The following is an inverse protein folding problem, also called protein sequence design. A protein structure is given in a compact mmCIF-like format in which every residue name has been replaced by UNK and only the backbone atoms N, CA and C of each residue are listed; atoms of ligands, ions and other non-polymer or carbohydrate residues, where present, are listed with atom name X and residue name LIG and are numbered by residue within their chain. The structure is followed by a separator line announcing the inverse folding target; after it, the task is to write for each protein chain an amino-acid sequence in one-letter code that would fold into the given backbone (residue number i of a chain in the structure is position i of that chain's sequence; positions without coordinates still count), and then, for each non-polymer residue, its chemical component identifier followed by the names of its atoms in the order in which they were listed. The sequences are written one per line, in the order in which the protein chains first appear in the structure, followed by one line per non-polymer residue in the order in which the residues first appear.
data_IF_871121614276
#
_entry.id   IF_871121614276
#
_cell.length_a   1.000
_cell.length_b   1.000
_cell.length_c   1.000
_cell.angle_alpha   90.00
_cell.angle_beta   90.00
_cell.angle_gamma   90.00
#
_symmetry.space_group_name_H-M   'P 1'
#
loop_
_entity.id
_entity.type
_entity.pdbx_description
1 polymer ?
#
# COMPACT_ATOMS: atom_id res chain seq x y z
N UNK A 1 -4.68 -8.97 11.19
CA UNK A 1 -3.45 -8.63 11.29
C UNK A 1 -3.08 -8.92 13.25
N UNK A 2 -3.88 -8.55 14.11
CA UNK A 2 -4.23 -8.25 15.22
C UNK A 2 -3.83 -10.18 15.97
N UNK A 3 -4.98 -10.63 15.70
CA UNK A 3 -5.28 -11.86 15.88
C UNK A 3 -3.81 -12.54 15.23
N UNK A 4 -3.33 -12.07 14.13
CA UNK A 4 -2.34 -13.30 13.56
C UNK A 4 -0.52 -13.06 14.28
N UNK A 5 -0.97 -12.02 15.50
CA UNK A 5 0.42 -11.72 16.04
C UNK A 5 -0.14 -11.94 17.65
N UNK A 6 -1.13 -13.11 17.89
CA UNK A 6 -1.78 -12.90 19.18
C UNK A 6 -1.88 -11.82 20.02
N UNK A 7 -2.40 -11.21 19.61
CA UNK A 7 -2.70 -9.51 20.04
C UNK A 7 -4.16 -9.29 20.59
N UNK A 8 -4.58 -9.30 21.79
CA UNK A 8 -6.00 -8.61 22.39
C UNK A 8 -6.03 -7.39 21.91
N UNK A 9 -6.76 -6.35 21.31
CA UNK A 9 -7.08 -5.35 21.38
C UNK A 9 -7.75 -5.17 22.49
N UNK A 10 -9.10 -5.60 23.01
CA UNK A 10 -9.24 -5.30 23.88
C UNK A 10 -10.81 -4.39 23.47
N UNK A 11 -10.43 -4.24 22.19
CA UNK A 11 -11.66 -2.94 21.85
C UNK A 11 -12.70 -3.30 20.63
N UNK A 12 -13.70 -3.16 20.50
CA UNK A 12 -14.86 -3.00 19.16
C UNK A 12 -14.81 -1.67 18.53
N UNK A 13 -15.36 -2.08 17.46
CA UNK A 13 -15.27 -1.01 16.16
C UNK A 13 -15.72 0.19 16.65
N UNK A 14 -16.36 0.47 17.71
CA UNK A 14 -17.17 0.97 17.71
C UNK A 14 -16.41 2.04 18.85
N UNK A 15 -16.00 1.42 19.67
CA UNK A 15 -14.59 2.31 20.77
C UNK A 15 -13.73 2.58 19.99
N UNK A 16 -13.36 2.36 18.64
CA UNK A 16 -12.00 2.84 18.22
C UNK A 16 -12.81 3.81 17.22
N UNK A 17 -14.32 3.88 17.03
CA UNK A 17 -14.67 4.66 15.47
C UNK A 17 -14.70 6.02 16.30
N UNK A 18 -15.37 5.59 17.73
CA UNK A 18 -15.60 7.11 19.05
C UNK A 18 -13.90 7.83 19.08
N UNK A 19 -13.03 6.93 19.43
CA UNK A 19 -11.72 7.52 19.58
C UNK A 19 -11.33 8.00 18.58
N UNK A 20 -11.17 7.35 17.37
CA UNK A 20 -10.58 8.58 16.26
C UNK A 20 -11.71 9.63 15.62
N UNK A 21 -12.69 10.29 15.88
CA UNK A 21 -14.02 10.88 15.98
C UNK A 21 -13.57 12.04 17.22
N UNK A 22 -13.29 11.07 18.65
CA UNK A 22 -13.60 12.36 19.60
C UNK A 22 -11.34 13.41 19.17
N UNK A 23 -10.51 12.20 18.73
CA UNK A 23 -9.49 13.02 18.34
C UNK A 23 -9.27 14.10 17.42
N UNK A 24 -10.34 13.51 16.40
CA UNK A 24 -10.61 14.70 14.88
C UNK A 24 -11.30 15.89 15.59
N UNK A 25 -12.09 16.04 16.55
CA UNK A 25 -12.73 16.81 16.66
C UNK A 25 -11.94 17.70 17.93
N UNK A 26 -11.06 17.00 18.92
CA UNK A 26 -10.34 17.89 20.16
C UNK A 26 -8.69 18.70 19.39
N UNK A 27 -8.60 18.24 17.91
CA UNK A 27 -7.55 18.74 16.96
C UNK A 27 -8.61 19.44 15.73
N UNK A 28 -10.19 19.89 15.74
CA UNK A 28 -10.43 21.08 15.18
C UNK A 28 -10.44 20.39 13.43
N UNK A 29 -10.61 19.27 13.30
CA UNK A 29 -10.40 18.94 12.02
C UNK A 29 -10.99 17.93 11.16
N UNK A 30 -12.44 19.40 11.03
CA UNK A 30 -13.78 19.12 10.06
C UNK A 30 -13.50 18.35 8.56
N UNK A 31 -12.70 18.85 8.25
CA UNK A 31 -12.40 18.34 6.84
C UNK A 31 -11.03 18.22 6.46
N UNK A 32 -10.46 17.58 5.50
CA UNK A 32 -9.45 16.91 4.77
C UNK A 32 -8.51 16.06 6.11
N UNK A 33 -8.94 15.70 7.23
CA UNK A 33 -8.36 14.92 7.52
C UNK A 33 -7.61 13.50 7.58
N UNK A 34 -6.61 13.06 7.77
CA UNK A 34 -5.53 12.07 7.63
C UNK A 34 -5.58 11.47 9.10
N UNK A 35 -6.24 10.09 9.40
CA UNK A 35 -6.13 9.30 10.87
C UNK A 35 -4.71 8.47 10.33
N UNK A 36 -3.62 8.43 11.15
CA UNK A 36 -2.99 7.22 11.66
C UNK A 36 -3.08 6.88 12.80
N UNK A 37 -3.91 5.06 12.82
CA UNK A 37 -3.88 4.75 13.93
C UNK A 37 -2.45 3.33 14.19
N UNK A 38 -2.54 3.84 15.12
CA UNK A 38 -1.77 2.51 15.84
C UNK A 38 -1.79 1.80 16.92
N UNK A 39 -1.10 0.36 16.73
CA UNK A 39 -2.21 -0.72 18.34
C UNK A 39 -0.18 -1.39 18.36
N UNK A 40 -0.23 -1.13 19.55
CA UNK A 40 1.03 -1.96 20.19
C UNK A 40 0.83 -2.74 21.50
N UNK A 41 1.66 -3.57 21.37
CA UNK A 41 1.52 -4.77 22.82
C UNK A 41 1.87 -3.83 24.35
N UNK A 42 2.10 -2.25 24.29
CA UNK A 42 2.11 -1.81 25.19
C UNK A 42 3.53 -1.72 25.93
N UNK A 43 3.81 -1.36 27.22
CA UNK A 43 4.60 -1.32 27.97
C UNK A 43 5.29 -2.48 28.54
N UNK A 44 6.72 -2.72 28.25
CA UNK A 44 6.95 -3.77 28.71
C UNK A 44 8.13 -3.79 29.94
N UNK A 45 8.19 -4.79 30.69
CA UNK A 45 9.61 -4.50 31.68
C UNK A 45 11.08 -4.39 31.06
N UNK A 46 11.00 -4.89 29.97
CA UNK A 46 12.32 -4.73 29.17
C UNK A 46 12.31 -5.16 28.04
N UNK A 47 13.15 -4.02 27.13
CA UNK A 47 13.08 -4.06 25.53
C UNK A 47 13.29 -5.37 24.78
N UNK A 48 13.10 -6.14 25.43
CA UNK A 48 13.16 -7.43 24.41
C UNK A 48 11.49 -7.87 24.09
N UNK A 49 11.77 -9.22 22.70
CA UNK A 49 11.02 -8.93 21.71
C UNK A 49 9.92 -10.12 22.40
N UNK A 50 10.00 -11.09 23.37
CA UNK A 50 8.86 -11.67 23.91
C UNK A 50 7.74 -11.31 24.55
N UNK A 51 6.75 -11.67 24.04
CA UNK A 51 5.23 -11.45 24.33
C UNK A 51 5.06 -11.13 26.02
N UNK A 52 5.74 -11.99 26.60
CA UNK A 52 5.04 -12.35 28.04
C UNK A 52 5.65 -11.05 29.08
N UNK A 53 6.79 -10.46 28.18
CA UNK A 53 7.07 -9.39 29.03
C UNK A 53 6.22 -8.16 28.82
N UNK A 54 4.97 -8.33 28.55
CA UNK A 54 4.23 -6.86 28.18
C UNK A 54 3.84 -6.73 29.83
N UNK A 55 3.88 -5.95 30.40
CA UNK A 55 3.47 -5.55 31.50
C UNK A 55 1.86 -5.02 31.86
N UNK A 56 1.30 -4.13 30.62
CA UNK A 56 0.01 -3.73 30.35
C UNK A 56 -0.47 -4.65 29.40
N UNK A 57 -1.83 -3.79 29.01
CA UNK A 57 -2.37 -3.96 27.36
C UNK A 57 -2.15 -3.44 26.49
N UNK A 58 -2.76 -3.80 25.24
CA UNK A 58 -2.58 -2.41 23.73
C UNK A 58 -2.49 -1.13 24.59
N UNK A 59 -1.22 -0.73 23.95
CA UNK A 59 -1.84 0.99 23.58
C UNK A 59 -2.07 1.21 22.27
N UNK A 60 -3.26 2.09 21.77
CA UNK A 60 -3.70 2.36 21.44
C UNK A 60 -3.50 4.02 20.80
N UNK A 61 -2.81 4.30 19.30
CA UNK A 61 -2.36 5.78 19.01
C UNK A 61 -2.92 6.00 17.86
N UNK A 62 -3.27 6.79 18.06
CA UNK A 62 -4.39 8.32 16.90
C UNK A 62 -3.52 9.18 16.89
N UNK A 63 -2.50 9.25 15.25
CA UNK A 63 -2.15 10.45 15.32
C UNK A 63 -3.31 11.08 13.63
N UNK A 64 -4.00 12.45 14.31
CA UNK A 64 -4.41 13.15 13.37
C UNK A 64 -3.49 14.37 12.59
N UNK A 65 -3.61 14.61 11.12
CA UNK A 65 -3.00 15.44 10.46
C UNK A 65 -4.16 15.88 9.08
N UNK A 66 -3.99 17.27 9.19
CA UNK A 66 -4.75 18.10 7.59
C UNK A 66 -3.55 17.38 6.41
N UNK A 67 -4.51 16.64 5.57
CA UNK A 67 -4.27 16.13 4.09
C UNK A 67 -5.09 16.67 3.16
N UNK A 68 -4.63 17.40 2.81
CA UNK A 68 -5.49 17.44 1.34
C UNK A 68 -5.74 16.61 0.32
N UNK A 69 -6.13 16.49 -0.66
CA UNK A 69 -6.25 15.39 -1.59
C UNK A 69 -5.07 15.81 -2.53
N UNK A 70 -4.26 15.42 -2.48
CA UNK A 70 -2.88 15.08 -3.50
C UNK A 70 -3.38 15.40 -5.04
N UNK A 71 -3.42 16.44 -6.07
CA UNK A 71 -3.52 16.41 -7.37
C UNK A 71 -2.61 15.12 -7.57
N UNK A 72 -3.01 13.87 -8.01
CA UNK A 72 -2.41 13.04 -8.75
C UNK A 72 -1.18 13.30 -9.74
N UNK A 73 0.24 13.80 -9.29
CA UNK A 73 0.85 13.87 -10.49
C UNK A 73 1.19 12.70 -10.72
N UNK A 74 1.45 12.26 -12.47
CA UNK A 74 2.24 11.03 -12.71
C UNK A 74 3.77 10.94 -11.61
N UNK A 75 3.78 9.33 -11.15
CA UNK A 75 5.73 8.96 -10.63
C UNK A 75 5.75 8.54 -11.77
N UNK A 76 7.14 8.27 -11.12
CA UNK A 76 8.55 7.09 -11.92
C UNK A 76 8.57 6.10 -11.15
N UNK A 77 8.68 5.20 -11.51
CA UNK A 77 8.97 3.92 -10.71
C UNK A 77 10.51 3.31 -11.06
N UNK A 78 11.31 2.71 -10.32
CA UNK A 78 12.20 2.05 -10.49
C UNK A 78 12.47 0.46 -9.79
N UNK A 79 12.57 -0.74 -10.43
CA UNK A 79 12.14 -1.75 -10.12
C UNK A 79 13.66 -2.11 -9.55
N UNK A 80 13.44 -2.50 -8.06
CA UNK A 80 15.04 -2.87 -7.43
C UNK A 80 15.31 -4.28 -6.65
N UNK A 81 16.54 -4.52 -6.16
CA UNK A 81 16.73 -5.96 -5.98
C UNK A 81 16.01 -6.43 -4.72
N UNK A 82 14.90 -5.16 -3.96
CA UNK A 82 14.58 -5.75 -2.87
C UNK A 82 13.49 -6.18 -3.43
N UNK A 83 13.11 -8.06 -3.19
CA UNK A 83 11.28 -8.47 -3.03
C UNK A 83 10.93 -8.23 -1.94
N UNK A 84 9.55 -8.81 -2.39
CA UNK A 84 8.43 -8.89 -1.41
C UNK A 84 8.68 -10.62 -1.02
N UNK A 85 8.88 -10.24 0.90
CA UNK A 85 8.96 -11.42 1.49
C UNK A 85 8.21 -12.79 1.42
N UNK A 86 8.33 -13.85 1.91
CA UNK A 86 7.89 -14.96 1.62
C UNK A 86 6.82 -14.28 3.29
N UNK A 87 5.49 -14.80 3.32
CA UNK A 87 4.83 -15.43 4.25
C UNK A 87 5.33 -16.02 5.40
N UNK A 88 6.34 -17.07 5.53
CA UNK A 88 7.09 -17.49 6.50
C UNK A 88 8.15 -16.86 6.92
N UNK A 89 8.54 -16.07 6.44
CA UNK A 89 9.36 -14.44 7.18
C UNK A 89 8.74 -13.34 8.18
N UNK A 90 8.01 -12.81 7.26
CA UNK A 90 7.31 -11.47 7.98
C UNK A 90 6.35 -11.51 6.59
N UNK A 91 5.00 -12.63 7.21
CA UNK A 91 4.15 -12.28 6.28
C UNK A 91 3.62 -10.71 5.12
N UNK A 92 3.97 -10.80 4.01
CA UNK A 92 3.90 -9.06 3.81
C UNK A 92 1.99 -8.94 3.49
N UNK A 93 1.08 -9.15 4.06
CA UNK A 93 -0.04 -9.08 4.42
C UNK A 93 -0.20 -8.60 5.55
N UNK A 94 0.67 -8.37 6.58
CA UNK A 94 0.71 -7.76 7.87
C UNK A 94 0.99 -6.47 7.33
N UNK A 95 -0.24 -5.53 7.93
CA UNK A 95 0.41 -4.15 7.93
C UNK A 95 1.34 -3.83 9.54
N UNK A 96 2.24 -3.92 9.39
CA UNK A 96 3.19 -3.75 10.54
C UNK A 96 4.13 -2.82 10.55
N UNK A 97 4.46 -2.30 11.66
CA UNK A 97 5.70 -1.18 11.47
C UNK A 97 6.71 -1.87 10.96
N UNK A 98 7.21 -3.31 11.42
CA UNK A 98 8.55 -3.86 10.54
C UNK A 98 8.60 -3.45 9.23
N UNK A 99 8.72 -2.22 8.93
CA UNK A 99 9.30 -1.76 7.65
C UNK A 99 10.31 -1.67 6.98
N UNK A 100 11.54 -2.49 7.39
CA UNK A 100 12.50 -2.29 6.77
C UNK A 100 13.24 -2.58 5.38
N UNK A 101 12.05 -3.47 4.86
CA UNK A 101 12.70 -3.52 3.17
C UNK A 101 11.87 -3.08 2.55
N UNK A 102 10.68 -1.84 2.80
CA UNK A 102 10.50 -1.24 1.76
C UNK A 102 10.96 0.07 1.80
N UNK A 103 11.40 0.02 3.46
CA UNK A 103 12.50 1.36 3.42
C UNK A 103 13.69 1.30 2.26
N UNK A 104 14.25 0.09 2.30
CA UNK A 104 15.95 -0.31 1.74
C UNK A 104 15.08 0.23 0.14
N UNK A 105 14.18 -0.48 -0.18
CA UNK A 105 13.51 -0.29 -1.49
C UNK A 105 13.12 0.89 -1.91
N UNK A 106 12.54 2.17 -0.88
CA UNK A 106 12.39 3.32 -1.05
C UNK A 106 13.98 4.06 -1.69
N UNK A 107 14.93 3.70 -0.27
CA UNK A 107 16.06 4.33 -0.66
C UNK A 107 17.10 3.53 -2.22
N UNK A 108 16.25 2.84 -2.64
CA UNK A 108 17.20 2.48 -3.58
C UNK A 108 16.30 2.94 -4.81
N UNK A 109 15.02 3.23 -5.16
CA UNK A 109 14.24 4.06 -5.71
C UNK A 109 14.82 5.57 -6.00
N UNK A 110 14.82 6.17 -4.93
CA UNK A 110 15.49 7.45 -4.27
C UNK A 110 16.99 7.71 -5.68
N UNK A 111 17.68 6.75 -5.03
CA UNK A 111 19.12 6.92 -5.69
C UNK A 111 19.30 6.84 -7.00
N UNK A 112 18.01 5.92 -7.59
CA UNK A 112 17.85 5.41 -9.04
C UNK A 112 17.41 6.93 -9.58
N UNK A 113 16.72 8.04 -8.80
CA UNK A 113 15.76 9.03 -9.19
C UNK A 113 14.57 8.92 -9.33
N UNK A 114 13.74 7.92 -8.82
CA UNK A 114 12.29 7.31 -8.87
C UNK A 114 11.79 7.72 -7.76
N UNK A 115 10.43 8.10 -7.67
CA UNK A 115 9.82 8.20 -6.55
C UNK A 115 8.85 6.97 -5.84
N UNK A 116 9.34 5.75 -6.31
CA UNK A 116 8.62 4.58 -5.74
C UNK A 116 9.29 3.72 -6.33
N UNK A 117 9.80 2.84 -5.80
CA UNK A 117 10.42 1.14 -5.76
C UNK A 117 9.45 0.23 -6.30
N UNK A 118 9.24 -0.21 -7.93
CA UNK A 118 8.60 -1.65 -8.10
C UNK A 118 9.59 -2.84 -7.16
N UNK A 119 8.83 -3.47 -6.87
CA UNK A 119 9.27 -4.49 -5.89
C UNK A 119 8.98 -5.84 -6.56
N UNK A 120 9.37 -6.81 -7.03
CA UNK A 120 9.25 -7.84 -7.61
C UNK A 120 8.89 -9.09 -6.17
N UNK A 121 8.16 -10.11 -6.64
CA UNK A 121 8.26 -11.52 -5.42
C UNK A 121 9.36 -11.82 -5.54
N UNK A 122 9.18 -13.20 -5.10
CA UNK A 122 10.21 -14.03 -5.28
C UNK A 122 10.30 -15.06 -6.15
N UNK A 123 9.63 -14.89 -6.87
CA UNK A 123 9.60 -15.64 -8.09
C UNK A 123 9.74 -14.81 -9.72
N UNK A 124 10.29 -13.52 -9.27
CA UNK A 124 10.71 -12.46 -9.81
C UNK A 124 9.30 -11.96 -10.71
N UNK A 125 8.02 -11.94 -10.64
CA UNK A 125 7.24 -11.61 -10.66
C UNK A 125 6.70 -9.70 -10.40
N UNK A 126 6.31 -9.24 -11.09
CA UNK A 126 6.03 -7.91 -10.70
C UNK A 126 4.86 -8.00 -9.63
N UNK A 127 4.62 -7.40 -8.07
CA UNK A 127 4.30 -7.58 -7.35
C UNK A 127 3.33 -6.02 -6.83
N UNK A 128 4.31 -5.48 -5.89
CA UNK A 128 3.52 -4.20 -5.94
C UNK A 128 4.91 -2.78 -5.47
N UNK A 129 4.34 -1.90 -4.93
CA UNK A 129 5.45 -1.10 -4.88
C UNK A 129 6.03 -1.16 -3.26
N UNK A 130 7.14 -0.16 -2.95
CA UNK A 130 7.18 -0.13 -1.46
C UNK A 130 6.15 0.34 -0.74
N UNK A 131 5.15 1.21 -0.91
CA UNK A 131 4.05 1.80 0.00
C UNK A 131 2.53 1.41 -0.83
N UNK A 132 2.60 0.94 -2.17
CA UNK A 132 1.18 1.37 -2.90
C UNK A 132 0.94 0.00 -3.67
N UNK A 133 0.15 -0.50 -3.86
CA UNK A 133 -0.50 -1.76 -4.88
C UNK A 133 -0.28 -0.94 -6.26
N UNK A 134 0.05 -2.02 -7.05
CA UNK A 134 0.47 -1.57 -8.59
C UNK A 134 -0.36 -2.60 -9.80
N UNK A 135 -0.91 -1.83 -10.81
CA UNK A 135 -1.62 -1.81 -11.64
C UNK A 135 -0.89 -1.24 -13.02
N UNK A 136 -1.42 -2.12 -13.96
CA UNK A 136 -1.16 -1.91 -15.37
C UNK A 136 -2.50 -2.12 -16.34
N UNK A 137 -2.66 -1.79 -17.48
CA UNK A 137 -3.53 -1.60 -18.52
C UNK A 137 -2.89 -1.99 -19.40
N UNK A 138 -3.15 -3.30 -20.24
CA UNK A 138 -2.65 -3.96 -21.20
C UNK A 138 -4.07 -4.93 -22.50
N UNK A 139 -3.83 -4.38 -22.99
CA UNK A 139 -4.89 -4.71 -24.29
C UNK A 139 -5.97 -4.43 -23.67
N UNK A 140 -6.31 -3.49 -23.39
CA UNK A 140 -7.97 -2.81 -22.75
C UNK A 140 -8.09 -3.96 -21.38
N UNK A 141 -7.07 -4.48 -20.74
CA UNK A 141 -7.31 -5.48 -19.52
C UNK A 141 -6.69 -4.82 -18.65
N UNK A 142 -7.51 -4.54 -17.15
CA UNK A 142 -6.34 -4.10 -16.08
C UNK A 142 -5.94 -5.33 -15.10
N UNK A 143 -4.18 -5.16 -14.80
CA UNK A 143 -3.87 -6.46 -13.91
C UNK A 143 -3.30 -6.03 -13.01
N UNK A 144 -3.42 -6.50 -11.82
CA UNK A 144 -2.76 -6.60 -10.78
C UNK A 144 -2.17 -7.90 -10.25
N UNK A 145 -1.07 -8.03 -9.27
CA UNK A 145 -0.84 -8.87 -8.84
C UNK A 145 -1.85 -10.13 -7.77
N UNK A 146 -1.49 -11.41 -7.91
CA UNK A 146 -2.22 -12.26 -7.35
C UNK A 146 -2.35 -11.78 -5.80
N UNK A 147 -2.38 -10.98 -5.31
CA UNK A 147 -2.16 -10.53 -4.03
C UNK A 147 -1.41 -11.37 -2.78
N UNK A 148 -0.70 -12.29 -3.27
CA UNK A 148 -0.14 -13.33 -2.19
C UNK A 148 1.08 -12.84 -1.37
N UNK A 149 1.55 -12.03 -2.24
CA UNK A 149 3.59 -11.35 -1.71
C UNK A 149 3.09 -9.91 -1.45
N UNK A 150 1.57 -9.41 -1.27
CA UNK A 150 1.30 -8.23 -0.41
C UNK A 150 0.33 -8.12 0.37
N UNK A 151 0.22 -7.03 0.59
CA UNK A 151 -0.91 -6.58 1.24
C UNK A 151 -2.25 -6.26 0.13
N UNK A 152 -3.44 -7.09 0.17
CA UNK A 152 -4.51 -6.42 -0.31
C UNK A 152 -5.06 -5.37 0.27
N UNK A 153 -4.82 -3.95 -0.71
CA UNK A 153 -5.20 -3.11 -0.13
C UNK A 153 -6.41 -2.65 -0.13
N UNK A 154 -7.33 -1.85 0.89
CA UNK A 154 -8.22 -1.53 0.46
C UNK A 154 -8.56 -0.62 -0.84
N UNK A 155 -7.84 0.27 -1.13
CA UNK A 155 -7.63 0.64 -2.22
C UNK A 155 -7.96 -0.25 -3.51
N UNK A 156 -6.91 -1.15 -3.45
CA UNK A 156 -7.03 -2.46 -4.65
C UNK A 156 -8.28 -2.94 -4.78
N UNK A 157 -8.71 -3.46 -3.72
CA UNK A 157 -10.31 -3.61 -3.71
C UNK A 157 -10.89 -3.14 -4.51
N UNK A 158 -11.44 -1.44 -3.95
CA UNK A 158 -12.41 -0.61 -4.73
C UNK A 158 -11.70 -0.78 -5.80
N UNK A 159 -10.62 -0.37 -6.42
CA UNK A 159 -10.37 -0.42 -7.89
C UNK A 159 -10.89 -1.59 -8.87
N UNK A 160 -10.57 -3.14 -8.67
CA UNK A 160 -11.10 -4.41 -8.99
C UNK A 160 -12.78 -3.95 -8.93
N UNK A 161 -13.36 -3.66 -7.54
CA UNK A 161 -14.85 -3.66 -7.65
C UNK A 161 -15.33 -2.30 -8.35
N UNK A 162 -14.44 -1.33 -8.84
CA UNK A 162 -15.14 -0.47 -9.96
C UNK A 162 -14.92 -0.64 -10.89
N UNK A 163 -13.63 -1.47 -11.49
CA UNK A 163 -13.69 -2.50 -12.99
C UNK A 163 -14.76 -3.60 -13.28
N UNK A 164 -15.58 -3.91 -12.09
CA UNK A 164 -16.33 -4.74 -12.39
C UNK A 164 -17.45 -4.15 -12.75
N UNK A 165 -18.03 -3.35 -11.84
CA UNK A 165 -19.16 -2.20 -12.14
C UNK A 165 -19.45 -1.59 -12.96
N UNK A 166 -18.02 -1.44 -13.97
CA UNK A 166 -17.97 -0.90 -14.99
C UNK A 166 -17.38 -1.57 -16.48
N UNK A 167 -17.96 -2.99 -16.40
CA UNK A 167 -17.86 -3.81 -16.89
C UNK A 167 -16.21 -3.47 -17.92
N UNK A 168 -15.24 -3.09 -17.59
CA UNK A 168 -13.83 -2.85 -17.62
C UNK A 168 -13.15 -4.62 -16.79
N UNK A 169 -12.47 -5.38 -17.35
CA UNK A 169 -11.65 -6.31 -17.63
C UNK A 169 -10.83 -5.73 -16.78
N UNK A 170 -10.74 -6.57 -15.57
CA UNK A 170 -9.85 -7.23 -14.55
C UNK A 170 -9.58 -7.92 -14.05
N UNK A 171 -7.85 -8.91 -14.13
CA UNK A 171 -7.37 -9.64 -13.68
C UNK A 171 -6.39 -9.96 -12.53
N UNK A 172 -6.68 -10.18 -11.89
CA UNK A 172 -5.73 -10.98 -10.67
C UNK A 172 -4.16 -11.60 -11.03
N UNK A 173 -3.35 -11.53 -11.38
CA UNK A 173 -2.41 -12.31 -11.92
C UNK A 173 -0.83 -12.04 -11.73
N UNK A 174 -0.19 -13.11 -11.69
CA UNK A 174 1.19 -12.95 -11.83
C UNK A 174 1.93 -12.44 -13.49
N UNK A 175 2.59 -11.70 -13.64
CA UNK A 175 3.02 -11.23 -15.32
C UNK A 175 4.31 -10.63 -14.73
N UNK A 176 5.68 -10.59 -15.80
CA UNK A 176 6.52 -10.38 -15.42
C UNK A 176 7.01 -8.51 -15.86
N UNK A 177 8.10 -8.01 -15.62
CA UNK A 177 8.73 -6.98 -16.14
C UNK A 177 8.79 -6.21 -17.28
N UNK A 178 8.70 -7.76 -18.84
CA UNK A 178 8.33 -7.61 -20.31
C UNK A 178 6.68 -7.41 -20.56
N UNK A 179 5.97 -7.78 -19.84
CA UNK A 179 4.78 -7.64 -19.72
C UNK A 179 4.44 -6.21 -19.23
N UNK A 180 4.88 -6.07 -18.60
CA UNK A 180 4.31 -4.28 -17.65
C UNK A 180 5.46 -3.21 -18.35
N UNK A 181 6.19 -3.56 -19.42
CA UNK A 181 7.14 -2.71 -20.18
C UNK A 181 6.19 -2.67 -21.55
N UNK A 182 5.26 -3.17 -21.59
CA UNK A 182 4.35 -3.32 -22.75
C UNK A 182 2.71 -2.98 -22.53
N UNK A 183 2.77 -2.37 -21.29
CA UNK A 183 1.70 -1.30 -21.04
C UNK A 183 1.31 -0.07 -21.77
N UNK A 184 -0.02 -0.37 -21.72
CA UNK A 184 -0.55 0.99 -22.41
C UNK A 184 -0.78 1.98 -20.70
N UNK A 185 -0.81 1.73 -19.87
CA UNK A 185 -1.03 2.71 -18.77
C UNK A 185 -0.62 1.92 -17.16
N UNK A 186 -0.27 2.35 -16.50
CA UNK A 186 0.09 2.20 -15.10
C UNK A 186 -0.11 3.18 -13.92
N UNK A 187 -0.33 2.60 -13.20
CA UNK A 187 -0.76 3.10 -12.09
C UNK A 187 -0.90 3.07 -10.67
N UNK A 188 -0.45 3.69 -9.54
CA UNK A 188 -0.68 2.95 -7.99
C UNK A 188 -1.54 3.14 -7.25
N UNK A 189 -1.94 2.25 -6.12
CA UNK A 189 -2.95 2.80 -5.28
C UNK A 189 -2.96 2.81 -3.94
N UNK A 190 -3.35 3.94 -3.32
CA UNK A 190 -2.72 4.23 -1.90
C UNK A 190 -3.77 4.79 -1.13
N UNK A 191 -3.63 4.81 0.34
CA UNK A 191 -4.68 5.66 1.25
C UNK A 191 -4.94 7.04 0.81
N UNK A 192 -3.39 7.63 0.28
CA UNK A 192 -3.21 9.40 0.46
C UNK A 192 -3.62 9.64 -1.25
N UNK A 193 -3.13 9.03 -2.21
CA UNK A 193 -3.03 8.88 -3.17
C UNK A 193 -4.29 8.61 -4.11
N UNK A 194 -5.02 8.06 -3.36
CA UNK A 194 -6.55 7.09 -4.23
C UNK A 194 -5.67 5.88 -5.49
N UNK A 195 -5.95 6.86 -6.49
CA UNK A 195 -4.86 6.15 -7.62
C UNK A 195 -4.17 7.17 -8.20
N UNK A 196 -2.90 7.08 -8.25
CA UNK A 196 -1.53 7.55 -8.69
C UNK A 196 -1.05 7.09 -10.29
N UNK A 197 -1.51 7.80 -11.35
CA UNK A 197 -0.72 7.47 -12.52
C UNK A 197 0.86 7.63 -12.41
N UNK A 198 0.90 6.25 -13.11
CA UNK A 198 2.89 6.16 -13.22
C UNK A 198 2.98 5.84 -15.08
N UNK A 199 4.21 7.01 -15.26
CA UNK A 199 4.25 7.70 -16.43
C UNK A 199 5.70 6.64 -16.73
N UNK A 200 6.70 6.65 -16.16
CA UNK A 200 7.53 6.15 -16.38
C UNK A 200 8.28 4.53 -15.16
N UNK A 201 9.04 3.47 -15.90
CA UNK A 201 9.11 2.45 -15.31
C UNK A 201 10.77 2.21 -15.73
N UNK A 202 11.49 2.35 -14.58
CA UNK A 202 12.95 1.51 -15.03
C UNK A 202 13.52 2.66 -16.41
N UNK A 203 13.02 3.99 -16.52
CA UNK A 203 13.52 4.71 -17.65
C UNK A 203 12.59 4.55 -19.41
N UNK A 204 11.89 3.97 -19.00
CA UNK A 204 10.94 3.60 -20.08
C UNK A 204 9.24 4.23 -19.85
N UNK A 205 9.39 5.07 -20.86
CA UNK A 205 7.90 5.49 -20.94
C UNK A 205 6.44 4.39 -20.96
N UNK A 206 5.77 4.63 -20.13
CA UNK A 206 4.73 3.71 -20.14
C UNK A 206 3.14 4.54 -20.83
N UNK A 207 2.63 3.94 -21.57
CA UNK A 207 2.22 4.43 -22.74
C UNK A 207 2.32 5.94 -23.50
N UNK A 208 1.52 6.36 -23.81
CA UNK A 208 1.23 7.99 -24.61
C UNK A 208 0.86 9.51 -23.93
N UNK A 209 0.39 9.05 -22.85
CA UNK A 209 -0.21 10.21 -21.77
C UNK A 209 -0.34 9.85 -20.12
N UNK A 210 0.11 11.06 -19.97
CA UNK A 210 -0.14 10.81 -18.30
C UNK A 210 -0.75 10.71 -17.29
N UNK A 211 -2.22 10.64 -17.80
CA UNK A 211 -3.66 9.67 -17.15
C UNK A 211 -4.13 9.26 -18.63
N UNK A 212 -4.22 8.14 -18.51
CA UNK A 212 -4.56 6.84 -19.66
C UNK A 212 -5.98 6.67 -19.48
N UNK A 213 -6.81 6.58 -20.76
CA UNK A 213 -8.11 6.57 -21.04
C UNK A 213 -8.83 5.37 -19.65
N UNK A 214 -8.33 4.79 -19.33
CA UNK A 214 -8.72 3.50 -18.32
C UNK A 214 -8.56 3.59 -17.66
N UNK A 215 -7.40 4.42 -16.87
CA UNK A 215 -7.27 4.81 -15.88
C UNK A 215 -8.20 5.90 -15.24
N UNK A 216 -8.40 6.98 -15.92
CA UNK A 216 -9.28 8.17 -15.30
C UNK A 216 -10.68 7.75 -15.66
N UNK A 217 -10.97 6.76 -15.74
CA UNK A 217 -12.55 5.88 -15.60
C UNK A 217 -13.06 5.41 -14.46
N UNK A 218 -11.66 5.21 -14.05
CA UNK A 218 -11.44 4.30 -12.48
C UNK A 218 -11.09 5.19 -11.27
#
# INVERSE_FOLDING_TARGET
AALAIDLNIGLDRNKVRGALEDTRLANDMYTDAHARLMITRGTKVKPFQHPSLSLSGPTMVIIMEHSKALSARPIRLSTVPHMRGLPMTQDPKLNSHSKLNCVLACIAAEKAGADEALMLDINGFVNTTNACNFFIVRNGTVWTSTGDYCMNGITRQKVIDVCRENNISVKEKNFSLVETYGATEAFVTGTFGAQTPVREIDGRIIGDKDLGPVTEKI
#
